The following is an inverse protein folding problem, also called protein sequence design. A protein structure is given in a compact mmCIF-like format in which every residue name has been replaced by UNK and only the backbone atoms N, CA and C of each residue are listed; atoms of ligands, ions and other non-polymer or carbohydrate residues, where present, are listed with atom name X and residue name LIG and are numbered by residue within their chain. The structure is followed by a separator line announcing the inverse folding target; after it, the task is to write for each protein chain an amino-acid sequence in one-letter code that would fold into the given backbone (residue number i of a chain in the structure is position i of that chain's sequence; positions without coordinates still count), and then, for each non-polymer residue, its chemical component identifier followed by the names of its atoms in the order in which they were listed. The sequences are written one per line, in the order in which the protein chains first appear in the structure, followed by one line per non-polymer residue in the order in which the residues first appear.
data_IF_109964401240
#
_entry.id   IF_109964401240
#
_cell.length_a   1.000
_cell.length_b   1.000
_cell.length_c   1.000
_cell.angle_alpha   90.00
_cell.angle_beta   90.00
_cell.angle_gamma   90.00
#
_symmetry.space_group_name_H-M   'P 1'
#
loop_
_entity.id
_entity.type
_entity.pdbx_description
1 polymer ?
#
# COMPACT_ATOMS: atom_id res chain seq x y z
N UNK A 1 34.42 -7.66 30.46
CA UNK A 1 34.17 -7.94 28.67
C UNK A 1 33.91 -9.75 29.53
N UNK A 2 32.85 -10.28 29.23
CA UNK A 2 32.61 -11.43 29.16
C UNK A 2 32.79 -12.08 27.46
N UNK A 3 33.49 -13.25 28.04
CA UNK A 3 34.00 -13.93 26.66
C UNK A 3 32.97 -15.36 26.17
N UNK A 4 32.39 -14.60 25.33
CA UNK A 4 31.32 -16.35 24.84
C UNK A 4 31.90 -17.17 23.79
N UNK A 5 32.43 -18.30 24.58
CA UNK A 5 32.74 -19.69 24.21
C UNK A 5 32.25 -20.49 23.00
N UNK A 6 32.82 -21.19 22.21
CA UNK A 6 32.00 -22.17 21.57
C UNK A 6 30.60 -23.03 22.25
N UNK A 7 30.98 -23.42 23.59
CA UNK A 7 29.88 -24.16 23.94
C UNK A 7 28.31 -23.81 24.69
N UNK A 8 28.56 -22.54 24.92
CA UNK A 8 27.49 -21.85 24.47
C UNK A 8 26.44 -21.45 23.45
N UNK A 9 27.29 -21.78 22.39
CA UNK A 9 26.30 -21.31 21.47
C UNK A 9 25.54 -22.92 21.15
N UNK A 10 26.20 -23.93 21.47
CA UNK A 10 25.50 -25.48 21.06
C UNK A 10 24.38 -25.59 22.19
N UNK A 11 24.41 -25.31 23.29
CA UNK A 11 23.35 -25.58 24.04
C UNK A 11 22.51 -24.56 23.89
N UNK A 12 22.43 -23.02 23.31
CA UNK A 12 21.36 -22.71 22.28
C UNK A 12 20.96 -23.20 21.10
N UNK A 13 21.50 -24.28 20.02
CA UNK A 13 21.28 -25.26 19.27
C UNK A 13 20.27 -26.02 19.06
N UNK A 14 20.30 -26.77 20.71
CA UNK A 14 19.97 -27.89 21.10
C UNK A 14 18.64 -28.03 22.01
N UNK A 15 18.09 -26.53 22.02
CA UNK A 15 16.99 -25.95 23.07
C UNK A 15 15.63 -26.02 21.55
N UNK A 16 16.06 -25.43 20.63
CA UNK A 16 15.28 -25.40 19.88
C UNK A 16 15.00 -26.50 18.91
N UNK A 17 15.51 -27.86 19.26
CA UNK A 17 15.03 -28.73 17.90
C UNK A 17 13.79 -29.69 18.70
N UNK A 18 13.24 -29.66 20.33
CA UNK A 18 12.67 -30.04 21.13
C UNK A 18 11.45 -29.93 20.88
N UNK A 19 11.33 -28.43 20.94
CA UNK A 19 9.98 -27.72 20.51
C UNK A 19 8.89 -28.47 19.10
N UNK A 20 9.33 -29.15 18.67
CA UNK A 20 8.97 -29.69 16.90
C UNK A 20 7.86 -30.71 17.71
N UNK A 21 7.88 -31.60 18.81
CA UNK A 21 7.28 -33.05 18.61
C UNK A 21 6.52 -32.96 19.91
N UNK A 22 5.77 -31.64 20.71
CA UNK A 22 4.51 -31.95 21.71
C UNK A 22 3.66 -30.64 21.39
N UNK A 23 3.26 -30.66 20.27
CA UNK A 23 2.21 -29.76 19.32
C UNK A 23 1.12 -30.33 19.60
N UNK A 24 0.64 -31.74 20.28
CA UNK A 24 -0.22 -32.59 19.44
C UNK A 24 -1.56 -32.69 20.83
N UNK A 25 -0.97 -32.04 22.22
CA UNK A 25 -2.25 -31.75 23.26
C UNK A 25 -2.57 -30.99 24.05
N UNK A 26 -2.70 -30.02 23.37
CA UNK A 26 -3.90 -28.73 23.77
C UNK A 26 -4.89 -28.84 22.57
N UNK A 27 -6.44 -28.60 23.31
CA UNK A 27 -7.46 -28.54 22.92
C UNK A 27 -7.60 -26.93 23.19
N UNK A 28 -6.96 -26.24 21.60
CA UNK A 28 -7.46 -25.10 21.95
C UNK A 28 -6.36 -24.24 20.56
N UNK A 29 -5.53 -25.02 20.19
CA UNK A 29 -5.15 -24.24 19.04
C UNK A 29 -5.69 -23.81 18.25
N UNK A 30 -6.17 -22.65 17.73
CA UNK A 30 -6.54 -21.91 16.86
C UNK A 30 -6.41 -22.24 15.65
N UNK A 31 -6.82 -23.13 14.71
CA UNK A 31 -6.19 -24.08 13.60
C UNK A 31 -6.24 -22.14 12.69
N UNK A 32 -4.65 -22.35 11.82
CA UNK A 32 -4.31 -21.65 10.99
C UNK A 32 -4.92 -21.75 9.64
N UNK A 33 -5.76 -20.95 9.72
CA UNK A 33 -6.88 -20.97 8.63
C UNK A 33 -5.33 -21.27 7.10
N UNK A 34 -6.11 -22.17 6.35
CA UNK A 34 -5.13 -22.66 5.12
C UNK A 34 -4.73 -21.27 4.05
N UNK A 35 -3.65 -20.78 4.02
CA UNK A 35 -3.23 -19.92 3.28
C UNK A 35 -3.47 -20.17 1.78
N UNK A 36 -4.35 -19.53 1.46
CA UNK A 36 -4.52 -20.42 0.29
C UNK A 36 -3.88 -19.99 -0.81
N UNK A 37 -3.53 -21.08 -2.12
CA UNK A 37 -2.12 -20.87 -2.56
C UNK A 37 -2.82 -19.40 -3.75
N UNK A 38 -2.17 -18.69 -4.06
CA UNK A 38 -2.34 -17.76 -5.29
C UNK A 38 -3.05 -18.35 -6.26
N UNK A 39 -2.70 -19.74 -7.08
CA UNK A 39 -3.48 -19.80 -7.95
C UNK A 39 -4.69 -20.04 -7.61
N UNK A 40 -5.04 -20.28 -6.53
CA UNK A 40 -6.59 -20.92 -6.24
C UNK A 40 -7.51 -19.69 -5.67
N UNK A 41 -6.58 -18.67 -5.74
CA UNK A 41 -7.37 -17.25 -5.70
C UNK A 41 -7.75 -17.23 -7.00
N UNK A 42 -7.37 -16.99 -7.88
CA UNK A 42 -7.20 -15.96 -9.41
C UNK A 42 -8.38 -16.04 -10.04
N UNK A 43 -9.59 -15.23 -9.62
CA UNK A 43 -10.92 -14.68 -9.80
C UNK A 43 -11.84 -15.23 -9.13
N UNK A 44 -11.40 -16.36 -7.90
CA UNK A 44 -12.35 -16.58 -7.28
C UNK A 44 -12.74 -16.29 -5.94
N UNK A 45 -13.91 -16.54 -5.71
CA UNK A 45 -14.56 -16.26 -4.49
C UNK A 45 -14.58 -17.52 -3.76
N UNK A 46 -15.06 -17.11 -2.12
CA UNK A 46 -14.72 -18.63 -1.16
C UNK A 46 -16.44 -18.24 -0.82
N UNK A 47 -17.25 -19.73 -2.00
CA UNK A 47 -18.53 -20.41 -1.39
C UNK A 47 -18.22 -20.90 0.21
N UNK A 48 -19.63 -20.18 1.16
CA UNK A 48 -19.67 -20.88 2.36
C UNK A 48 -18.93 -20.46 3.15
N UNK A 49 -18.38 -19.31 3.25
CA UNK A 49 -16.96 -18.90 3.73
C UNK A 49 -17.28 -17.55 4.26
N UNK A 50 -18.28 -17.23 4.71
CA UNK A 50 -18.83 -16.14 4.91
C UNK A 50 -18.99 -16.24 6.81
N UNK A 51 -18.90 -15.74 8.29
CA UNK A 51 -19.18 -15.77 8.96
C UNK A 51 -20.90 -15.78 9.25
N UNK A 52 -20.45 -16.69 10.08
CA UNK A 52 -22.53 -17.14 10.12
C UNK A 52 -23.28 -15.64 10.94
N UNK A 53 -22.23 -14.97 11.42
CA UNK A 53 -23.03 -13.42 12.08
C UNK A 53 -22.48 -12.40 12.13
N UNK A 54 -23.06 -11.35 11.97
CA UNK A 54 -22.17 -9.95 11.76
C UNK A 54 -21.81 -9.71 12.77
N UNK A 55 -20.44 -9.62 12.94
CA UNK A 55 -19.58 -8.88 14.57
C UNK A 55 -19.81 -7.69 14.02
N UNK A 56 -19.09 -7.17 15.63
CA UNK A 56 -19.37 -5.58 15.72
C UNK A 56 -18.31 -4.55 14.68
N UNK A 57 -17.70 -5.33 13.99
CA UNK A 57 -16.64 -4.84 13.22
C UNK A 57 -17.29 -5.12 11.29
N UNK A 58 -18.61 -5.30 11.12
CA UNK A 58 -19.50 -5.27 10.17
C UNK A 58 -19.73 -4.23 9.66
N UNK A 59 -20.06 -3.67 8.75
CA UNK A 59 -20.35 -2.25 8.56
C UNK A 59 -21.06 -3.14 7.00
N UNK A 60 -21.74 -1.89 6.34
CA UNK A 60 -22.84 -2.18 5.56
C UNK A 60 -22.14 -1.51 4.28
N UNK A 61 -21.79 -2.52 3.40
CA UNK A 61 -20.80 -1.77 1.48
C UNK A 61 -21.42 -0.71 0.91
N UNK A 62 -20.81 0.06 0.59
CA UNK A 62 -20.52 1.52 -0.12
C UNK A 62 -21.54 1.55 -1.09
N UNK A 63 -21.03 0.61 -2.22
CA UNK A 63 -20.87 0.34 -3.26
C UNK A 63 -21.18 -0.58 -3.66
N UNK A 64 -22.25 -1.63 -3.87
CA UNK A 64 -22.51 -2.75 -4.70
C UNK A 64 -23.76 -3.36 -4.81
N UNK A 65 -24.47 -4.02 -5.90
CA UNK A 65 -25.60 -4.10 -6.13
C UNK A 65 -26.69 -5.29 -5.96
N UNK A 66 -27.53 -5.53 -5.61
CA UNK A 66 -28.81 -6.50 -5.68
C UNK A 66 -28.74 -7.44 -6.94
N UNK A 67 -28.70 -8.65 -6.67
CA UNK A 67 -29.25 -9.38 -7.74
C UNK A 67 -29.92 -10.48 -7.37
N UNK A 68 -30.56 -11.32 -8.21
CA UNK A 68 -31.38 -12.56 -8.50
C UNK A 68 -30.88 -13.36 -7.55
N UNK A 69 -31.76 -14.16 -6.69
CA UNK A 69 -31.73 -15.45 -5.57
C UNK A 69 -30.24 -14.62 -4.09
N UNK A 70 -30.68 -13.24 -3.46
CA UNK A 70 -30.13 -12.93 -2.89
C UNK A 70 -28.80 -12.80 -3.00
N UNK A 71 -27.91 -12.70 -4.20
CA UNK A 71 -26.83 -12.55 -4.97
C UNK A 71 -26.73 -10.79 -4.82
N UNK A 72 -24.99 -10.42 -4.52
CA UNK A 72 -24.49 -9.22 -4.37
C UNK A 72 -23.24 -9.03 -5.23
N UNK A 73 -23.82 -7.94 -6.21
CA UNK A 73 -21.98 -7.87 -6.95
C UNK A 73 -21.44 -6.46 -6.22
N UNK A 74 -20.84 -6.74 -6.00
CA UNK A 74 -19.46 -5.91 -5.43
C UNK A 74 -18.74 -4.78 -6.39
N UNK A 75 -18.69 -3.69 -6.32
CA UNK A 75 -18.57 -2.51 -7.41
C UNK A 75 -17.16 -1.80 -6.59
N UNK A 76 -16.73 -2.08 -5.80
CA UNK A 76 -15.50 -1.27 -5.04
C UNK A 76 -14.40 -1.43 -6.14
N UNK A 77 -14.17 -2.56 -6.34
CA UNK A 77 -12.28 -2.86 -7.48
C UNK A 77 -13.29 -3.73 -8.72
N UNK A 78 -11.89 -3.61 -9.65
CA UNK A 78 -12.22 -4.20 -11.12
C UNK A 78 -11.95 -6.11 -11.12
N UNK A 79 -12.25 -7.20 -9.88
CA UNK A 79 -12.73 -8.04 -9.56
C UNK A 79 -13.74 -8.13 -9.52
N UNK A 80 -15.10 -7.32 -9.10
CA UNK A 80 -16.45 -7.40 -9.50
C UNK A 80 -17.05 -8.82 -9.16
N UNK A 81 -16.35 -8.87 -7.42
CA UNK A 81 -16.78 -9.95 -7.00
C UNK A 81 -18.42 -10.15 -6.85
N UNK A 82 -18.94 -11.54 -7.81
CA UNK A 82 -20.52 -11.40 -7.14
C UNK A 82 -20.34 -13.07 -6.52
N UNK A 83 -21.11 -12.38 -4.77
CA UNK A 83 -21.41 -13.24 -3.84
C UNK A 83 -22.93 -13.80 -3.57
N UNK A 84 -22.81 -15.16 -3.67
CA UNK A 84 -24.27 -16.01 -2.82
C UNK A 84 -23.96 -15.44 -1.76
N UNK A 85 -25.74 -15.60 -0.87
CA UNK A 85 -24.78 -15.78 0.26
C UNK A 85 -24.43 -16.59 1.18
N UNK A 86 -23.31 -16.07 1.87
CA UNK A 86 -22.53 -16.98 2.69
C UNK A 86 -21.17 -16.71 1.82
N UNK A 87 -21.23 -16.34 0.66
CA UNK A 87 -19.93 -16.31 0.32
C UNK A 87 -19.37 -14.98 0.58
N UNK A 88 -17.74 -15.08 0.48
CA UNK A 88 -16.45 -14.32 0.69
C UNK A 88 -16.15 -13.70 -0.39
N UNK A 89 -15.76 -12.68 -0.82
CA UNK A 89 -14.98 -11.76 -1.73
C UNK A 89 -13.37 -12.24 -1.85
N UNK A 90 -12.64 -12.06 -3.11
CA UNK A 90 -11.45 -12.25 -3.33
C UNK A 90 -10.43 -11.13 -2.64
N UNK A 91 -10.82 -10.37 -1.83
CA UNK A 91 -10.08 -9.54 -0.76
C UNK A 91 -10.31 -10.03 0.21
N UNK A 92 -11.34 -11.00 1.03
CA UNK A 92 -11.61 -11.57 1.94
C UNK A 92 -12.32 -10.53 3.03
N UNK A 93 -12.05 -9.40 2.76
CA UNK A 93 -12.82 -8.41 4.13
C UNK A 93 -14.45 -8.18 3.56
N UNK A 94 -15.07 -8.54 2.49
CA UNK A 94 -16.37 -8.46 1.60
C UNK A 94 -17.42 -9.39 2.07
N UNK A 95 -18.59 -9.77 2.60
CA UNK A 95 -19.08 -11.22 2.87
C UNK A 95 -20.41 -10.42 2.30
N UNK A 96 -21.35 -11.52 1.62
CA UNK A 96 -22.87 -11.63 1.32
C UNK A 96 -23.38 -12.39 2.71
N UNK A 97 -24.23 -11.58 3.52
CA UNK A 97 -24.93 -11.66 4.57
C UNK A 97 -26.65 -11.65 4.30
N UNK A 98 -27.46 -12.19 4.11
CA UNK A 98 -28.65 -12.33 3.47
C UNK A 98 -29.02 -11.18 2.31
N UNK A 99 -28.54 -11.48 1.56
CA UNK A 99 -28.33 -10.22 0.41
C UNK A 99 -27.91 -8.81 0.04
N UNK A 100 -27.01 -9.08 1.35
CA UNK A 100 -26.45 -7.57 1.53
C UNK A 100 -24.87 -7.88 1.58
N UNK A 101 -24.43 -6.72 0.85
CA UNK A 101 -22.69 -6.75 1.14
C UNK A 101 -22.49 -5.94 2.26
N UNK A 102 -21.96 -6.81 3.03
CA UNK A 102 -20.92 -6.20 4.28
C UNK A 102 -19.29 -6.24 4.15
N UNK A 103 -18.49 -5.26 4.45
CA UNK A 103 -17.57 -5.34 4.98
C UNK A 103 -17.02 -5.90 6.32
N UNK A 104 -16.21 -6.58 6.49
CA UNK A 104 -15.98 -6.97 8.08
C UNK A 104 -14.74 -6.91 8.85
N UNK A 105 -14.00 -5.80 8.02
CA UNK A 105 -12.63 -4.76 8.12
C UNK A 105 -13.38 -3.26 8.93
N UNK A 106 -13.34 -3.05 9.62
CA UNK A 106 -14.54 -1.89 10.19
C UNK A 106 -13.70 -1.57 11.49
N UNK A 107 -12.36 -0.78 11.76
CA UNK A 107 -12.29 -1.14 13.15
C UNK A 107 -11.85 -2.06 13.93
N UNK A 108 -11.14 -2.65 13.24
CA UNK A 108 -10.47 -4.14 13.80
C UNK A 108 -9.16 -3.84 13.00
N UNK A 109 -8.28 -3.21 13.71
CA UNK A 109 -7.21 -2.56 12.50
C UNK A 109 -6.01 -3.63 13.21
N UNK A 110 -5.16 -4.01 12.27
CA UNK A 110 -4.58 -5.22 12.47
C UNK A 110 -2.61 -4.51 12.47
N UNK A 111 -2.76 -3.62 12.08
CA UNK A 111 -1.66 -2.54 12.59
C UNK A 111 -2.14 -1.24 12.70
N UNK A 112 -1.10 -0.37 13.69
CA UNK A 112 -1.27 0.97 14.04
C UNK A 112 0.22 1.68 14.21
N UNK A 113 0.67 2.20 13.98
CA UNK A 113 2.21 3.09 13.71
C UNK A 113 2.23 4.50 13.18
N UNK A 114 2.94 5.12 13.88
CA UNK A 114 3.44 6.46 13.86
C UNK A 114 4.78 6.54 13.09
N UNK A 115 4.67 7.02 11.85
CA UNK A 115 5.76 6.65 10.84
C UNK A 115 5.91 7.93 10.22
N UNK A 116 7.37 8.33 10.06
CA UNK A 116 7.30 9.93 8.67
C UNK A 116 6.89 9.65 7.40
N UNK A 117 6.25 10.36 7.14
CA UNK A 117 5.59 10.68 5.93
C UNK A 117 6.46 10.42 4.71
N UNK A 118 7.80 10.02 4.99
CA UNK A 118 8.33 9.53 3.54
C UNK A 118 8.49 8.24 3.43
N UNK A 119 8.54 7.32 4.95
CA UNK A 119 8.84 6.11 4.80
C UNK A 119 6.84 5.50 4.03
N UNK A 120 6.10 6.76 3.28
CA UNK A 120 4.90 6.04 2.41
C UNK A 120 5.16 6.65 1.00
N UNK A 121 6.06 6.56 0.45
CA UNK A 121 7.04 7.37 -0.61
C UNK A 121 6.06 8.78 -0.88
N UNK A 122 5.92 9.55 -0.06
CA UNK A 122 5.79 10.57 -0.24
C UNK A 122 6.84 11.76 0.01
N UNK A 123 7.51 12.13 -0.84
CA UNK A 123 8.52 13.28 -0.42
C UNK A 123 7.93 14.60 -0.88
N UNK A 124 6.92 14.81 -1.97
CA UNK A 124 6.44 16.26 -2.05
C UNK A 124 5.44 16.40 -1.50
N UNK A 125 4.90 15.60 -0.01
CA UNK A 125 3.69 16.09 0.37
C UNK A 125 4.25 16.16 2.30
N UNK A 126 4.00 17.24 2.79
CA UNK A 126 4.58 17.62 3.79
C UNK A 126 5.65 17.02 4.28
N UNK A 127 6.67 16.95 4.08
CA UNK A 127 8.24 16.17 4.51
C UNK A 127 8.29 16.86 5.78
N UNK A 128 8.78 15.52 6.49
CA UNK A 128 9.44 16.27 8.00
C UNK A 128 7.79 15.80 9.20
N UNK A 129 6.78 15.59 8.45
CA UNK A 129 5.75 15.17 9.28
C UNK A 129 5.35 13.42 9.84
N UNK A 130 5.12 13.59 10.95
CA UNK A 130 4.38 12.37 11.29
C UNK A 130 2.81 11.77 10.73
N UNK A 131 2.66 10.61 10.64
CA UNK A 131 1.36 10.05 9.64
C UNK A 131 1.17 9.35 10.71
N UNK A 132 -0.19 8.79 11.14
CA UNK A 132 -0.61 7.72 12.09
C UNK A 132 -1.20 7.01 11.06
N UNK A 133 -0.29 5.94 10.30
CA UNK A 133 -0.30 4.82 9.94
C UNK A 133 -1.07 3.53 10.28
N UNK A 134 -2.40 3.60 9.24
CA UNK A 134 -3.05 2.08 9.79
C UNK A 134 -3.67 1.25 8.62
N UNK A 135 -3.96 0.15 9.15
CA UNK A 135 -4.33 -1.55 8.07
C UNK A 135 -5.43 -2.13 8.69
N UNK A 136 -6.32 -2.32 7.50
CA UNK A 136 -7.13 -3.47 8.30
C UNK A 136 -6.92 -4.84 7.12
N UNK A 137 -6.72 -6.11 7.49
CA UNK A 137 -6.77 -7.33 7.25
C UNK A 137 -7.31 -7.48 5.65
N UNK A 138 -6.59 -7.70 4.80
CA UNK A 138 -7.41 -8.40 3.06
C UNK A 138 -6.42 -7.59 2.04
N UNK A 139 -6.47 -7.85 0.47
CA UNK A 139 -6.07 -7.36 -0.30
C UNK A 139 -6.66 -7.79 -1.48
N UNK A 140 -7.03 -6.88 -2.39
CA UNK A 140 -7.72 -7.08 -3.43
C UNK A 140 -7.20 -7.73 -4.83
N UNK A 141 -5.64 -7.65 -4.52
CA UNK A 141 -4.72 -8.48 -5.70
C UNK A 141 -3.77 -9.29 -4.53
N UNK A 142 -2.55 -9.99 -5.55
CA UNK A 142 -2.28 -11.66 -4.63
C UNK A 142 -0.71 -11.44 -4.76
N UNK A 143 -0.19 -10.24 -4.76
CA UNK A 143 1.61 -10.21 -5.25
C UNK A 143 2.34 -11.41 -4.87
N UNK A 144 3.53 -12.02 -5.18
CA UNK A 144 4.21 -13.02 -5.04
C UNK A 144 5.31 -12.56 -4.01
N UNK A 145 5.30 -10.87 -4.05
CA UNK A 145 6.27 -10.49 -3.91
C UNK A 145 5.85 -9.60 -2.58
N UNK A 146 4.41 -10.06 -2.06
CA UNK A 146 4.11 -8.96 -0.93
C UNK A 146 5.09 -9.55 0.10
N UNK A 147 5.83 -7.86 0.69
CA UNK A 147 5.81 -7.45 2.01
C UNK A 147 5.39 -7.97 3.04
N UNK A 148 3.98 -7.55 3.01
CA UNK A 148 2.74 -7.57 4.50
C UNK A 148 1.91 -8.49 3.84
N UNK A 149 2.39 -9.65 4.02
CA UNK A 149 1.33 -10.95 3.04
C UNK A 149 0.67 -11.47 4.21
N UNK A 150 1.51 -11.41 5.36
CA UNK A 150 0.40 -11.72 6.57
C UNK A 150 -0.79 -10.98 6.97
N UNK A 151 -0.81 -9.92 6.90
CA UNK A 151 -2.03 -9.54 6.59
C UNK A 151 -2.40 -8.97 5.54
N UNK A 152 -2.26 -8.78 3.94
CA UNK A 152 -2.83 -8.82 2.92
C UNK A 152 -3.61 -10.09 2.60
N UNK A 153 -2.78 -10.87 2.63
CA UNK A 153 -3.26 -12.57 2.53
C UNK A 153 -4.08 -13.26 3.50
N UNK A 154 -4.42 -12.52 4.42
CA UNK A 154 -5.65 -12.95 5.85
C UNK A 154 -6.90 -12.28 5.74
N UNK A 155 -7.21 -13.11 6.56
CA UNK A 155 -9.12 -12.78 6.52
C UNK A 155 -8.98 -11.81 8.14
N UNK A 156 -9.97 -10.76 8.46
CA UNK A 156 -9.69 -9.59 9.34
C UNK A 156 -9.87 -10.77 10.66
N UNK A 157 -10.97 -11.69 10.65
CA UNK A 157 -10.91 -12.72 11.85
C UNK A 157 -9.17 -13.64 12.01
N UNK A 158 -8.74 -13.96 10.99
CA UNK A 158 -7.72 -14.81 11.09
C UNK A 158 -6.22 -13.94 11.74
N UNK A 159 -6.13 -12.36 12.06
CA UNK A 159 -5.16 -12.21 12.41
C UNK A 159 -5.35 -10.98 13.49
N UNK A 160 -4.29 -11.09 14.55
CA UNK A 160 -4.47 -10.06 15.60
C UNK A 160 -4.91 -9.21 15.56
N UNK A 161 -5.58 -7.64 15.97
CA UNK A 161 -6.16 -6.78 15.55
C UNK A 161 -6.15 -5.98 16.88
N UNK A 162 -6.12 -4.28 17.14
CA UNK A 162 -6.45 -3.72 17.95
C UNK A 162 -8.07 -2.99 17.24
N UNK A 163 -8.55 -2.69 18.63
CA UNK A 163 -10.13 -2.17 18.42
C UNK A 163 -9.49 -0.68 17.65
N UNK A 164 -10.01 0.06 17.07
CA UNK A 164 -9.85 1.02 16.70
C UNK A 164 -10.49 1.58 15.35
N UNK A 165 -11.83 2.23 16.03
CA UNK A 165 -13.05 2.68 15.20
C UNK A 165 -12.74 4.19 15.10
N UNK A 166 -13.52 4.95 14.16
CA UNK A 166 -12.96 5.87 12.96
C UNK A 166 -12.92 7.00 13.96
N UNK A 167 -13.62 7.29 15.01
CA UNK A 167 -13.13 8.49 16.02
C UNK A 167 -11.97 7.99 16.99
N UNK A 168 -11.31 6.93 17.37
CA UNK A 168 -10.40 6.03 18.07
C UNK A 168 -9.20 6.71 17.08
N UNK A 169 -9.40 6.29 15.76
CA UNK A 169 -8.02 6.33 15.10
C UNK A 169 -7.82 8.53 15.27
N UNK A 170 -9.12 9.18 14.95
CA UNK A 170 -8.80 10.17 14.77
C UNK A 170 -7.89 10.92 15.97
N UNK A 171 -8.48 10.27 16.93
CA UNK A 171 -7.69 10.48 18.58
C UNK A 171 -6.60 10.44 18.64
N UNK A 172 -6.19 8.95 18.49
CA UNK A 172 -4.87 8.52 18.19
C UNK A 172 -3.81 9.34 17.37
N UNK A 173 -4.17 9.19 15.91
CA UNK A 173 -3.58 10.67 15.17
C UNK A 173 -3.29 12.27 16.17
N UNK A 174 -4.04 12.52 16.26
CA UNK A 174 -4.45 13.77 17.19
C UNK A 174 -3.37 13.52 18.35
N UNK A 175 -3.62 12.71 19.12
CA UNK A 175 -2.46 12.65 20.45
C UNK A 175 -0.95 12.30 20.56
N UNK A 176 -0.73 11.54 18.75
CA UNK A 176 0.63 11.28 18.38
C UNK A 176 1.29 12.81 17.48
N UNK A 177 0.47 14.07 17.85
CA UNK A 177 1.10 14.91 17.07
C UNK A 177 1.07 14.67 15.49
N UNK A 178 0.37 13.55 14.96
CA UNK A 178 0.73 13.37 13.69
C UNK A 178 -0.08 14.53 12.52
N UNK A 179 0.37 14.67 11.64
CA UNK A 179 -0.43 15.85 10.33
C UNK A 179 -1.53 15.38 9.99
N UNK A 180 -1.48 13.77 9.56
CA UNK A 180 -1.34 13.14 8.80
C UNK A 180 -2.54 12.02 8.85
N UNK A 181 -2.78 11.18 8.11
CA UNK A 181 -3.47 9.19 8.36
C UNK A 181 -3.10 8.85 7.51
N UNK A 182 -2.36 8.42 7.70
CA UNK A 182 -1.95 6.97 6.15
C UNK A 182 -2.80 5.75 6.21
N UNK A 183 -3.56 5.15 5.24
CA UNK A 183 -4.47 4.13 5.07
C UNK A 183 -3.29 3.20 4.43
N UNK A 184 -2.61 2.17 4.55
CA UNK A 184 -1.62 1.68 3.91
C UNK A 184 -1.41 0.39 5.04
N UNK A 185 -0.13 -0.25 4.06
CA UNK A 185 0.97 -1.73 4.58
C UNK A 185 -0.28 -2.67 4.02
N UNK A 186 -1.59 -3.28 3.99
CA UNK A 186 -2.31 -3.66 3.19
C UNK A 186 -2.57 -3.01 2.00
N UNK A 187 -3.95 -3.27 2.12
CA UNK A 187 -4.78 -2.62 0.72
C UNK A 187 -6.05 -1.46 1.45
N UNK A 188 -6.03 -0.33 1.26
CA UNK A 188 -6.93 0.82 1.37
C UNK A 188 -8.41 0.57 1.12
N UNK A 189 -8.11 -0.41 -0.27
CA UNK A 189 -9.54 -0.26 -1.15
C UNK A 189 -10.54 -0.83 -0.23
N UNK A 190 -10.14 -2.39 0.28
CA UNK A 190 -10.69 -3.86 1.19
C UNK A 190 -11.05 -3.08 1.88
N UNK A 191 -11.10 -2.26 2.48
CA UNK A 191 -11.44 -1.83 4.05
C UNK A 191 -12.34 -0.13 3.53
N UNK A 192 -13.24 0.06 2.72
CA UNK A 192 -13.14 1.24 1.64
C UNK A 192 -14.45 1.83 3.01
N UNK A 193 -15.34 0.98 3.78
CA UNK A 193 -15.90 2.06 4.53
C UNK A 193 -15.20 2.28 5.56
N UNK A 194 -14.28 1.98 6.24
CA UNK A 194 -13.66 2.22 7.49
C UNK A 194 -12.81 3.48 6.80
N UNK A 195 -12.33 3.27 5.66
CA UNK A 195 -11.44 4.11 5.31
C UNK A 195 -12.24 5.71 5.25
N UNK A 196 -13.04 5.44 4.23
CA UNK A 196 -13.79 7.21 4.20
C UNK A 196 -14.78 7.52 5.03
N UNK A 197 -14.98 6.90 6.18
CA UNK A 197 -15.75 7.41 7.18
C UNK A 197 -14.78 7.93 8.45
N UNK A 198 -13.21 6.99 8.26
CA UNK A 198 -12.41 7.75 9.25
C UNK A 198 -11.76 8.96 8.78
N UNK A 199 -11.93 9.08 6.81
CA UNK A 199 -10.66 10.30 6.47
C UNK A 199 -11.70 11.11 6.72
N UNK A 200 -13.47 11.33 6.49
CA UNK A 200 -13.91 12.36 6.47
C UNK A 200 -13.74 12.95 7.75
N UNK A 201 -14.28 12.24 9.16
CA UNK A 201 -14.15 12.51 10.14
C UNK A 201 -12.01 13.20 10.89
N UNK A 202 -11.49 12.82 10.14
CA UNK A 202 -10.14 13.04 9.78
C UNK A 202 -10.33 14.79 9.52
N UNK A 203 -10.43 15.19 8.42
CA UNK A 203 -10.61 16.44 7.97
C UNK A 203 -11.04 17.41 8.44
N UNK A 204 -12.58 16.75 9.38
CA UNK A 204 -13.42 17.83 9.92
C UNK A 204 -12.38 18.12 11.45
N UNK A 205 -11.16 17.03 11.84
CA UNK A 205 -10.12 17.40 12.30
C UNK A 205 -8.74 18.18 12.29
N UNK A 206 -8.52 18.78 10.83
CA UNK A 206 -7.76 18.99 10.22
C UNK A 206 -6.65 18.40 10.28
N UNK A 207 -7.06 17.13 10.08
CA UNK A 207 -5.65 15.99 9.57
C UNK A 207 -5.98 15.92 7.99
N UNK A 208 -4.69 15.70 7.40
CA UNK A 208 -4.72 15.46 6.67
C UNK A 208 -5.12 14.12 6.15
N UNK A 209 -5.16 13.52 4.71
CA UNK A 209 -5.53 11.97 4.36
C UNK A 209 -4.91 11.25 3.28
N UNK A 210 -3.92 10.07 3.74
CA UNK A 210 -2.97 9.55 2.35
C UNK A 210 -3.49 8.25 1.98
N UNK A 211 -3.01 7.87 1.20
CA UNK A 211 -3.65 6.41 0.77
C UNK A 211 -2.07 6.15 0.28
N UNK A 212 -1.84 4.84 0.75
CA UNK A 212 -0.33 3.89 0.32
C UNK A 212 -1.48 2.64 -0.68
N UNK A 213 -1.70 2.72 -2.22
CA UNK A 213 -2.42 2.00 -2.73
C UNK A 213 -1.90 1.18 -3.77
N UNK A 214 -2.06 -0.09 -4.49
CA UNK A 214 -2.34 -0.58 -5.49
C UNK A 214 -2.73 -0.35 -6.74
N UNK A 215 -3.57 0.85 -6.44
CA UNK A 215 -4.54 1.47 -7.32
C UNK A 215 -5.95 0.99 -8.15
N UNK A 216 -5.92 -0.28 -7.10
CA UNK A 216 -6.78 -1.25 -8.20
C UNK A 216 -8.58 -1.08 -7.72
N UNK A 217 -9.20 0.26 -8.19
CA UNK A 217 -10.01 0.69 -7.72
C UNK A 217 -11.32 1.03 -9.06
N UNK A 218 -12.54 1.05 -8.77
CA UNK A 218 -13.37 1.27 -9.97
C UNK A 218 -13.41 3.16 -9.69
N UNK A 219 -13.92 3.81 -10.85
CA UNK A 219 -14.25 5.08 -10.61
C UNK A 219 -14.66 5.61 -10.53
N UNK A 220 -15.93 5.10 -9.70
CA UNK A 220 -17.13 5.69 -9.24
C UNK A 220 -16.85 6.02 -7.73
N UNK A 221 -16.40 4.36 -6.70
CA UNK A 221 -16.14 4.42 -5.69
C UNK A 221 -14.67 6.07 -5.62
N UNK A 222 -13.71 5.69 -6.13
CA UNK A 222 -12.21 6.56 -6.19
C UNK A 222 -13.13 8.30 -6.38
N UNK A 223 -13.76 8.13 -6.96
CA UNK A 223 -14.58 9.75 -7.35
C UNK A 223 -14.84 10.32 -5.85
N UNK A 224 -15.46 9.71 -5.43
CA UNK A 224 -15.93 9.52 -3.82
C UNK A 224 -14.83 9.78 -3.12
N UNK A 225 -14.01 8.65 -2.87
CA UNK A 225 -13.11 8.41 -2.18
C UNK A 225 -12.09 9.91 -2.02
N UNK A 226 -11.89 10.63 -3.64
CA UNK A 226 -11.16 11.84 -3.75
C UNK A 226 -11.79 12.97 -3.14
N UNK A 227 -12.36 13.31 -2.77
CA UNK A 227 -13.24 14.45 -2.26
C UNK A 227 -13.43 14.30 -0.31
N UNK A 228 -12.21 13.57 -0.32
CA UNK A 228 -11.42 13.23 1.23
C UNK A 228 -10.24 12.90 1.61
N UNK A 229 -9.77 12.47 0.04
CA UNK A 229 -8.00 12.58 -0.09
C UNK A 229 -7.53 13.71 -0.36
N UNK A 230 -5.82 13.68 0.48
CA UNK A 230 -5.13 14.75 0.56
C UNK A 230 -3.86 14.48 -0.37
N UNK A 231 -3.70 13.27 -0.64
CA UNK A 231 -2.28 12.79 -1.35
C UNK A 231 -2.54 11.00 -1.47
N UNK A 232 -2.07 10.58 -2.25
CA UNK A 232 -2.05 9.16 -2.91
C UNK A 232 -0.73 8.78 -3.08
N UNK A 233 0.33 7.96 -2.66
CA UNK A 233 1.30 6.95 -3.26
C UNK A 233 0.52 5.72 -3.91
N UNK A 234 0.62 5.62 -5.09
CA UNK A 234 0.04 4.81 -6.12
C UNK A 234 1.40 3.85 -6.87
N UNK A 235 0.78 2.42 -6.47
CA UNK A 235 1.97 1.50 -6.87
C UNK A 235 1.64 0.75 -8.52
N UNK A 236 2.16 1.39 -9.39
CA UNK A 236 2.27 0.59 -10.70
C UNK A 236 3.15 -0.75 -10.67
N UNK A 237 2.68 -1.81 -10.49
CA UNK A 237 3.26 -3.23 -10.38
C UNK A 237 4.15 -3.67 -11.29
N UNK A 238 3.52 -3.14 -12.93
CA UNK A 238 4.44 -3.44 -13.98
C UNK A 238 3.98 -2.89 -14.85
N UNK A 239 4.57 -2.60 -16.05
CA UNK A 239 3.64 -1.88 -17.42
C UNK A 239 3.75 -3.03 -18.44
N UNK A 240 3.23 -3.94 -18.09
CA UNK A 240 3.06 -5.67 -19.06
C UNK A 240 2.16 -5.53 -18.27
N UNK A 241 0.78 -6.03 -18.71
CA UNK A 241 -0.55 -6.58 -18.26
C UNK A 241 -0.03 -8.32 -18.00
N UNK A 242 0.30 -9.41 -19.21
CA UNK A 242 0.94 -10.66 -18.65
C UNK A 242 1.57 -10.13 -17.82
N UNK A 243 2.72 -9.62 -17.00
CA UNK A 243 3.48 -9.80 -15.48
C UNK A 243 2.46 -9.09 -14.40
N UNK A 244 1.74 -7.93 -14.95
CA UNK A 244 0.66 -7.92 -14.07
C UNK A 244 -0.17 -8.73 -13.39
N UNK A 245 -0.48 -9.77 -14.33
CA UNK A 245 -1.48 -10.95 -13.96
C UNK A 245 -1.06 -11.82 -13.19
N UNK A 246 0.61 -12.21 -13.86
CA UNK A 246 0.91 -13.46 -13.44
C UNK A 246 1.78 -12.99 -11.76
N UNK A 247 2.66 -11.88 -11.45
CA UNK A 247 3.26 -11.51 -10.55
C UNK A 247 2.23 -10.87 -9.18
N UNK A 248 0.88 -10.33 -9.35
CA UNK A 248 0.07 -9.55 -9.00
C UNK A 248 -1.47 -9.68 -8.86
N UNK A 249 -1.66 -10.65 -9.67
CA UNK A 249 -3.25 -11.39 -9.98
C UNK A 249 -4.08 -10.29 -10.39
N UNK A 250 -3.55 -8.65 -10.77
CA UNK A 250 -4.54 -8.12 -11.48
C UNK A 250 -4.38 -7.19 -12.55
N UNK A 251 -4.61 -5.91 -13.25
CA UNK A 251 -4.27 -5.97 -14.79
C UNK A 251 -4.30 -4.19 -14.87
N UNK A 252 -3.14 -3.87 -15.74
CA UNK A 252 -2.76 -2.43 -15.27
C UNK A 252 -3.66 -1.48 -15.83
N UNK A 253 -4.57 -1.52 -16.54
CA UNK A 253 -5.25 -0.62 -17.06
C UNK A 253 -5.79 0.33 -16.00
N UNK A 254 -6.44 -0.73 -15.12
CA UNK A 254 -7.70 -0.22 -13.97
C UNK A 254 -7.05 0.57 -13.13
N UNK A 255 -5.15 0.43 -12.74
CA UNK A 255 -4.52 1.46 -12.56
C UNK A 255 -4.27 3.04 -13.26
N UNK A 256 -3.69 2.60 -14.59
CA UNK A 256 -3.62 3.87 -14.96
C UNK A 256 -4.70 4.51 -14.86
N UNK A 257 -6.01 3.97 -15.22
CA UNK A 257 -7.43 5.15 -14.81
C UNK A 257 -7.34 5.13 -13.28
N UNK A 258 -6.94 4.79 -12.72
CA UNK A 258 -7.00 5.30 -11.11
C UNK A 258 -6.03 6.72 -10.96
N UNK A 259 -4.92 6.55 -11.60
CA UNK A 259 -3.61 7.39 -11.76
C UNK A 259 -4.51 8.74 -12.44
N UNK A 260 -4.92 8.80 -13.93
CA UNK A 260 -5.71 9.53 -14.60
C UNK A 260 -7.16 10.31 -13.52
N UNK A 261 -7.72 9.47 -13.22
CA UNK A 261 -8.72 9.77 -11.65
C UNK A 261 -8.26 10.76 -10.84
N UNK A 262 -7.28 10.14 -10.11
CA UNK A 262 -6.36 11.56 -9.49
C UNK A 262 -5.45 12.65 -9.41
N UNK A 263 -5.09 12.39 -10.45
CA UNK A 263 -4.51 13.57 -11.24
C UNK A 263 -5.55 14.36 -11.44
N UNK A 264 -7.00 13.87 -12.06
CA UNK A 264 -7.86 15.10 -12.48
C UNK A 264 -8.42 15.78 -11.71
N UNK A 265 -8.98 15.33 -10.66
CA UNK A 265 -9.30 15.77 -8.66
C UNK A 265 -8.03 16.54 -8.03
N UNK A 266 -7.10 16.67 -8.34
CA UNK A 266 -5.93 17.19 -7.63
C UNK A 266 -5.49 16.95 -6.65
N UNK A 267 -5.73 15.51 -6.09
CA UNK A 267 -5.44 14.81 -5.12
C UNK A 267 -3.48 15.06 -5.22
N UNK A 268 -2.67 15.37 -4.37
CA UNK A 268 -1.30 15.24 -4.73
C UNK A 268 -1.08 13.58 -4.91
N UNK A 269 -0.11 13.41 -5.60
CA UNK A 269 0.02 12.38 -6.66
C UNK A 269 1.54 11.72 -6.71
N UNK A 270 2.19 10.44 -5.98
CA UNK A 270 3.19 10.70 -6.38
C UNK A 270 3.16 8.78 -6.36
N UNK A 271 4.23 8.92 -7.35
CA UNK A 271 4.03 6.98 -8.18
C UNK A 271 5.21 5.99 -7.86
N UNK A 272 4.84 4.73 -7.51
CA UNK A 272 6.30 4.18 -7.41
C UNK A 272 5.98 2.80 -8.43
N UNK A 273 7.08 2.17 -7.97
CA UNK A 273 7.20 0.62 -8.91
C UNK A 273 8.55 0.31 -8.10
N UNK A 274 7.80 -1.31 -7.83
CA UNK A 274 9.19 -1.69 -7.39
C UNK A 274 9.22 -2.81 -8.34
N UNK A 275 11.20 -2.47 -8.51
CA UNK A 275 11.72 -3.61 -9.66
C UNK A 275 12.06 -5.15 -8.88
N UNK A 276 11.49 -5.59 -9.28
CA UNK A 276 11.87 -7.38 -9.21
C UNK A 276 12.44 -8.20 -10.43
N UNK A 277 13.50 -8.53 -9.90
CA UNK A 277 14.93 -9.23 -10.97
C UNK A 277 13.84 -9.76 -12.01
N UNK A 278 13.93 -9.99 -12.92
CA UNK A 278 13.16 -11.31 -13.89
C UNK A 278 11.65 -11.33 -14.08
N UNK A 279 11.51 -9.84 -13.61
CA UNK A 279 9.86 -9.19 -14.03
C UNK A 279 9.55 -8.31 -14.32
N UNK A 280 10.07 -7.06 -13.86
CA UNK A 280 10.22 -5.50 -13.53
C UNK A 280 10.96 -4.79 -14.21
N UNK A 281 12.53 -5.75 -14.36
CA UNK A 281 14.07 -4.86 -14.51
C UNK A 281 14.10 -4.62 -15.76
N UNK A 282 13.22 -4.85 -16.67
CA UNK A 282 13.16 -4.11 -18.35
C UNK A 282 13.21 -2.75 -18.26
N UNK A 283 14.57 -2.14 -19.14
CA UNK A 283 14.23 -0.77 -19.04
C UNK A 283 13.31 -0.44 -20.51
N UNK A 284 13.11 -1.04 -21.68
CA UNK A 284 12.29 -0.71 -22.23
C UNK A 284 10.73 -0.07 -21.71
N UNK A 285 10.65 -1.67 -20.80
CA UNK A 285 9.59 -1.19 -19.73
C UNK A 285 9.16 0.42 -19.03
N UNK A 286 10.50 0.60 -18.53
CA UNK A 286 10.54 1.29 -17.69
C UNK A 286 10.60 2.91 -18.65
N UNK A 287 10.55 2.67 -19.88
CA UNK A 287 10.70 4.23 -21.22
C UNK A 287 9.52 4.32 -20.91
N UNK A 288 8.49 3.22 -21.62
CA UNK A 288 7.16 3.21 -21.95
C UNK A 288 6.53 3.87 -20.71
N UNK A 289 6.40 3.32 -19.53
CA UNK A 289 5.98 3.43 -17.81
C UNK A 289 6.30 5.32 -18.29
N UNK A 290 7.49 5.76 -18.05
CA UNK A 290 7.60 7.07 -17.86
C UNK A 290 7.18 8.14 -18.97
N UNK A 291 7.43 7.57 -20.20
CA UNK A 291 6.46 8.23 -21.17
C UNK A 291 5.09 8.48 -21.06
N UNK A 292 4.54 7.01 -20.66
CA UNK A 292 2.75 7.45 -20.18
C UNK A 292 2.83 7.94 -18.99
N UNK A 293 3.40 8.44 -18.19
CA UNK A 293 3.24 9.25 -17.00
C UNK A 293 3.59 10.39 -17.56
N UNK A 294 4.13 11.25 -18.05
CA UNK A 294 4.46 12.35 -18.42
C UNK A 294 3.29 13.00 -19.96
N UNK A 295 2.86 11.89 -20.51
CA UNK A 295 1.96 12.69 -21.61
C UNK A 295 0.23 12.26 -21.14
N UNK A 296 0.38 11.52 -19.76
CA UNK A 296 -1.13 11.82 -19.15
C UNK A 296 -1.06 12.08 -18.23
N UNK A 297 -0.18 12.50 -17.42
CA UNK A 297 -0.07 12.97 -16.15
C UNK A 297 0.83 14.60 -16.42
N UNK A 298 1.43 14.63 -16.90
CA UNK A 298 2.49 15.57 -16.54
C UNK A 298 4.36 15.33 -16.40
N UNK A 299 4.54 16.22 -16.07
CA UNK A 299 6.64 15.86 -15.78
C UNK A 299 6.64 15.74 -14.08
N UNK A 300 5.78 16.53 -13.78
CA UNK A 300 5.81 17.23 -12.48
C UNK A 300 5.45 16.06 -11.04
N UNK A 301 4.86 14.56 -11.29
CA UNK A 301 4.60 13.61 -10.74
C UNK A 301 5.94 13.12 -9.80
N UNK A 302 6.17 12.76 -8.30
CA UNK A 302 7.13 12.31 -8.20
C UNK A 302 6.97 10.69 -8.12
N UNK A 303 8.05 9.91 -8.80
CA UNK A 303 8.69 8.77 -9.49
C UNK A 303 9.24 7.76 -8.63
N UNK A 304 9.20 6.54 -7.92
CA UNK A 304 10.20 6.42 -6.74
C UNK A 304 10.41 4.85 -7.74
N UNK A 305 11.53 4.17 -7.86
CA UNK A 305 12.00 2.85 -8.49
C UNK A 305 12.67 2.45 -6.84
N UNK A 306 11.14 1.14 -5.98
CA UNK A 306 12.10 0.49 -5.15
C UNK A 306 12.84 -0.96 -5.11
N UNK A 307 13.90 -0.59 -3.93
CA UNK A 307 14.77 -1.78 -4.79
C UNK A 307 13.85 -2.55 -3.88
N UNK A 308 13.59 -3.62 -4.94
CA UNK A 308 12.97 -5.44 -3.99
C UNK A 308 14.11 -6.22 -3.25
N UNK A 309 13.46 -6.96 -2.11
CA UNK A 309 14.10 -7.90 -1.49
C UNK A 309 13.13 -9.09 -1.30
N UNK A 310 14.16 -10.13 -1.17
CA UNK A 310 13.52 -11.32 -0.99
C UNK A 310 12.22 -11.51 -0.08
N UNK A 311 10.76 -11.88 -0.48
CA UNK A 311 9.97 -12.12 0.59
C UNK A 311 8.76 -12.75 0.34
N UNK A 312 8.01 -13.31 1.18
CA UNK A 312 6.62 -14.52 0.79
C UNK A 312 7.12 -14.94 -0.47
N UNK A 313 6.66 -15.59 -1.44
CA UNK A 313 6.73 -16.50 -2.93
C UNK A 313 7.95 -16.20 -3.56
N UNK A 314 8.67 -15.03 -3.63
CA UNK A 314 9.86 -14.76 -3.88
C UNK A 314 10.45 -14.89 -3.40
N UNK A 315 11.32 -15.59 -2.05
CA UNK A 315 12.23 -15.78 -1.31
C UNK A 315 13.39 -16.10 -1.63
N UNK A 316 13.57 -16.65 -3.02
CA UNK A 316 14.87 -16.85 -3.51
C UNK A 316 15.58 -16.15 -4.58
N UNK A 317 14.73 -14.74 -4.91
CA UNK A 317 14.95 -14.14 -5.69
C UNK A 317 16.29 -13.39 -5.41
N UNK A 318 17.19 -12.52 -5.60
CA UNK A 318 18.54 -12.00 -5.23
C UNK A 318 17.58 -10.32 -4.92
N UNK A 319 17.87 -9.50 -4.27
CA UNK A 319 17.64 -8.44 -3.73
C UNK A 319 18.33 -7.87 -5.17
N UNK A 320 16.86 -6.70 -5.76
CA UNK A 320 17.73 -5.69 -6.70
C UNK A 320 18.96 -4.91 -6.98
N UNK A 321 19.80 -5.28 -7.91
CA UNK A 321 20.92 -4.41 -8.15
C UNK A 321 20.92 -2.74 -8.04
N UNK A 322 21.26 -2.04 -6.92
CA UNK A 322 21.54 -0.69 -7.09
C UNK A 322 21.32 -0.17 -8.34
N UNK A 323 22.75 -0.48 -8.80
CA UNK A 323 22.88 0.19 -10.59
C UNK A 323 21.88 0.09 -11.45
N UNK A 324 20.66 -1.24 -11.17
CA UNK A 324 19.45 -0.74 -11.94
C UNK A 324 18.64 -0.12 -11.48
N UNK A 325 18.54 0.36 -10.64
CA UNK A 325 17.92 1.30 -10.14
C UNK A 325 17.92 2.71 -10.24
N UNK A 326 19.73 3.11 -10.44
CA UNK A 326 20.31 4.40 -10.95
C UNK A 326 19.94 4.19 -12.29
N UNK A 327 20.13 3.48 -13.26
CA UNK A 327 19.70 3.21 -14.10
C UNK A 327 18.09 3.98 -14.71
N UNK A 328 17.37 2.63 -13.78
CA UNK A 328 15.64 3.32 -14.21
C UNK A 328 15.57 4.70 -13.82
N UNK A 329 16.11 5.60 -12.93
CA UNK A 329 15.76 6.86 -12.54
C UNK A 329 16.60 7.67 -13.82
N UNK A 330 17.44 7.30 -14.30
CA UNK A 330 18.09 7.95 -15.69
C UNK A 330 17.46 8.05 -16.87
N UNK A 331 16.76 6.76 -17.40
CA UNK A 331 16.14 6.50 -17.98
C UNK A 331 14.47 7.60 -18.07
N UNK A 332 13.84 7.27 -16.81
CA UNK A 332 12.78 8.39 -16.73
C UNK A 332 13.25 9.82 -16.36
N UNK A 333 14.26 10.27 -15.86
CA UNK A 333 14.61 11.55 -16.33
C UNK A 333 14.63 11.69 -17.86
N UNK A 334 15.25 11.10 -18.46
CA UNK A 334 15.03 11.09 -20.10
C UNK A 334 13.75 11.24 -20.74
N UNK A 335 13.05 10.47 -20.32
CA UNK A 335 11.55 10.77 -20.67
C UNK A 335 10.98 11.46 -20.28
N UNK A 336 11.52 12.44 -19.23
CA UNK A 336 10.74 13.89 -19.22
C UNK A 336 10.11 14.07 -17.31
N UNK A 337 10.45 12.82 -17.12
CA UNK A 337 9.69 13.01 -15.35
C UNK A 337 10.96 13.94 -14.35
N UNK A 338 10.40 15.05 -13.82
CA UNK A 338 11.17 16.00 -13.23
C UNK A 338 11.98 15.70 -11.86
N UNK A 339 11.19 14.69 -11.16
CA UNK A 339 11.48 14.28 -10.16
C UNK A 339 11.62 12.74 -9.75
N UNK A 340 12.61 12.24 -9.43
CA UNK A 340 12.68 10.68 -9.73
C UNK A 340 13.58 10.15 -8.45
N UNK A 341 12.99 9.43 -7.77
CA UNK A 341 13.52 8.62 -6.29
C UNK A 341 14.10 7.47 -6.83
N UNK A 342 14.70 6.96 -5.65
CA UNK A 342 15.94 5.62 -5.60
C UNK A 342 15.17 5.22 -4.04
N UNK A 343 14.48 4.05 -3.80
CA UNK A 343 13.45 4.16 -2.87
C UNK A 343 14.60 2.73 -2.13
N UNK A 344 14.25 2.43 -1.25
CA UNK A 344 14.89 1.19 -0.41
C UNK A 344 16.39 1.18 -0.30
N UNK A 345 16.90 2.28 -0.50
CA UNK A 345 18.28 2.41 -0.47
C UNK A 345 18.41 3.20 0.44
N UNK A 346 19.44 3.11 1.48
CA UNK A 346 19.91 3.94 2.70
C UNK A 346 21.00 5.18 2.20
N UNK A 347 20.92 6.10 2.40
CA UNK A 347 22.24 6.96 2.18
C UNK A 347 22.48 7.25 0.73
N UNK A 348 21.32 7.31 0.13
CA UNK A 348 21.88 7.29 -1.31
C UNK A 348 21.04 8.80 -2.41
N UNK A 349 22.29 9.49 -3.19
CA UNK A 349 21.74 10.80 -3.72
C UNK A 349 20.57 10.62 -4.08
N UNK A 350 19.87 9.61 -4.92
CA UNK A 350 18.90 9.32 -5.34
C UNK A 350 17.62 9.78 -4.58
N UNK A 351 17.84 9.70 -3.21
CA UNK A 351 16.85 9.82 -2.34
C UNK A 351 16.35 11.41 -2.12
N UNK A 352 17.48 12.40 -3.02
CA UNK A 352 17.27 13.57 -2.22
C UNK A 352 16.47 14.54 -3.63
N UNK A 353 15.95 15.53 -3.30
CA UNK A 353 15.04 16.74 -4.13
C UNK A 353 16.41 17.45 -4.46
N UNK A 354 16.10 17.51 -5.97
CA UNK A 354 16.66 19.16 -6.55
C UNK A 354 16.07 19.82 -7.03
N UNK A 355 16.26 21.26 -7.51
CA UNK A 355 15.79 22.28 -7.84
C UNK A 355 15.64 21.64 -9.97
N UNK A 356 14.65 21.11 -10.70
CA UNK A 356 14.38 20.88 -12.01
C UNK A 356 14.99 21.77 -12.70
N UNK A 357 15.16 23.19 -12.42
CA UNK A 357 15.41 24.51 -12.80
C UNK A 357 16.90 25.25 -12.95
N UNK A 358 17.64 25.07 -11.64
CA UNK A 358 18.82 25.25 -11.62
C UNK A 358 19.59 24.18 -10.72
N UNK A 359 19.23 22.88 -10.73
CA UNK A 359 19.93 21.43 -10.03
C UNK A 359 20.22 21.38 -9.03
N UNK A 360 19.54 22.98 -7.83
CA UNK A 360 20.50 22.93 -6.35
C UNK A 360 20.12 21.75 -5.71
N UNK A 361 20.39 21.10 -5.02
CA UNK A 361 19.92 20.25 -3.74
C UNK A 361 18.89 21.32 -2.74
N UNK A 362 17.56 21.30 -2.71
CA UNK A 362 16.38 21.46 -2.40
C UNK A 362 16.30 20.44 -0.93
N UNK A 363 16.05 19.19 -1.10
CA UNK A 363 16.04 18.48 0.24
C UNK A 363 17.21 17.33 0.12
N UNK A 364 17.41 16.86 1.37
CA UNK A 364 18.69 15.89 1.54
C UNK A 364 17.38 15.06 2.60
N UNK A 365 18.00 13.83 1.87
CA UNK A 365 17.25 12.67 2.88
C UNK A 365 18.20 11.61 2.90
N UNK A 366 18.82 11.37 4.27
CA UNK A 366 19.09 10.21 5.29
C UNK A 366 18.76 9.18 5.91
N UNK A 367 18.13 8.01 4.80
CA UNK A 367 16.63 7.41 5.55
C UNK A 367 15.92 8.58 5.29
N UNK A 368 15.12 8.39 6.43
CA UNK A 368 14.04 9.09 6.80
C UNK A 368 14.31 10.98 7.56
N UNK A 369 15.13 10.99 7.63
CA UNK A 369 15.87 12.10 8.11
C UNK A 369 16.43 13.23 7.49
N UNK A 370 15.97 14.18 7.19
CA UNK A 370 16.18 15.61 6.29
C UNK A 370 16.77 16.41 7.23
N UNK A 371 18.59 16.46 6.70
CA UNK A 371 19.07 17.40 7.31
C UNK A 371 19.38 19.12 6.90
N UNK A 372 18.68 18.54 5.53
CA UNK A 372 18.59 20.08 4.53
C UNK A 372 17.58 20.12 3.89
N UNK A 373 16.97 21.35 4.39
CA UNK A 373 15.61 21.91 3.78
C UNK A 373 15.59 23.31 2.81
N UNK A 374 16.23 23.12 1.93
CA UNK A 374 16.43 24.53 1.08
C UNK A 374 15.09 25.10 0.09
N UNK A 375 13.85 24.85 0.87
CA UNK A 375 12.27 25.45 0.02
C UNK A 375 11.92 26.53 1.28
N UNK A 376 11.53 27.67 0.34
CA UNK A 376 11.00 28.86 0.79
C UNK A 376 9.28 28.63 0.74
N UNK A 377 8.81 28.18 1.29
CA UNK A 377 7.14 28.07 1.12
C UNK A 377 7.11 26.91 0.12
N UNK A 378 6.63 27.12 -1.18
CA UNK A 378 6.46 26.28 -2.37
C UNK A 378 7.91 26.94 -3.10
N UNK A 379 8.55 27.53 -3.02
CA UNK A 379 10.12 28.23 -3.95
C UNK A 379 11.60 27.23 -3.68
N UNK A 380 12.12 27.04 -4.27
CA UNK A 380 13.50 27.12 -4.50
C UNK A 380 14.01 28.32 -3.81
N UNK A 381 14.97 28.03 -2.81
CA UNK A 381 15.39 29.53 -2.11
C UNK A 381 16.28 29.81 -3.42
N UNK A 382 17.40 29.29 -4.02
CA UNK A 382 18.08 29.65 -4.79
C UNK A 382 17.21 30.30 -5.77
N UNK A 383 16.60 29.90 -6.48
CA UNK A 383 16.20 30.55 -7.95
C UNK A 383 14.93 31.04 -8.48
N UNK A 384 13.83 30.68 -6.95
CA UNK A 384 12.50 31.04 -6.55
C UNK A 384 11.70 30.48 -7.45
N UNK A 385 12.19 29.16 -8.43
CA UNK A 385 11.49 28.50 -9.33
C UNK A 385 10.44 27.49 -8.14
N UNK A 386 8.70 27.79 -8.35
CA UNK A 386 7.98 27.14 -7.76
C UNK A 386 8.31 25.42 -8.22
N UNK A 387 8.12 24.83 -6.83
CA UNK A 387 8.70 23.25 -6.74
C UNK A 387 6.97 22.84 -6.95
N UNK A 388 6.18 21.75 -7.19
CA UNK A 388 5.23 20.69 -7.54
C UNK A 388 5.20 20.48 -6.14
N UNK A 389 4.36 20.55 -5.41
CA UNK A 389 3.76 19.70 -4.04
C UNK A 389 3.42 20.04 -2.50
N UNK A 390 3.24 19.74 -1.57
CA UNK A 390 2.51 20.17 -0.54
C UNK A 390 2.94 20.35 0.57
N UNK A 391 3.79 21.38 0.63
CA UNK A 391 5.09 22.29 1.55
C UNK A 391 4.48 22.71 2.60
N UNK A 392 4.64 22.68 3.72
CA UNK A 392 4.05 22.96 4.94
C UNK A 392 2.86 22.16 5.45
#
# INVERSE_FOLDING_TARGET
MAQFTRRTFLRSSLAMFIAGSVANLCPGFVKWGHAYSPLDIKGRIFPGDAPKRLWKYAREGYFYQKSYGNKVACLVCPNHCILSPGDRSVCRSKVNLGGKLYSIAYGNACAANIDPIEKKPLYHFRPRTRTFSLAEAGCNQRCLNCQNWEISQARPEDVSFSELFPADAVKAAKSSGSASIAYTYSEPITFYEYLFDTAKLARDNALSNVIVSNGYINTEPLIKLCSVLDGASIDIKSFSDDIYRKLNGGRLDPVLSTLKTLHGHNVHLEISTLVVPGYTDDEGMVRRMSSWIVKNLGPDHPFHFLRFFPKYKLDRLPPTPVSTLIRFREVAMKEGIRYVYVGNVPEHEGNNTYCHSCGKLLIERNGYFIPIYNLDGRQCRFCKTVIPGVWG
#
